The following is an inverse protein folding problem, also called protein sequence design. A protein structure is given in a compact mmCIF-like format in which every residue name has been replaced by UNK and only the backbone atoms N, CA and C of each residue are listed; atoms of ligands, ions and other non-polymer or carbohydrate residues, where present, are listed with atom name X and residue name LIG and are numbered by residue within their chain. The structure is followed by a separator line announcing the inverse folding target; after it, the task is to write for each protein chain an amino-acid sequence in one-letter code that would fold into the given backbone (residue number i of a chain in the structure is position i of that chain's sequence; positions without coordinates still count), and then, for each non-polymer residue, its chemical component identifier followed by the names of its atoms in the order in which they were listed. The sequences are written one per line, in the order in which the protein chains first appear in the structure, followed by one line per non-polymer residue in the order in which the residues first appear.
data_IF_436697713611
#
_entry.id   IF_436697713611
#
_cell.length_a   1.000
_cell.length_b   1.000
_cell.length_c   1.000
_cell.angle_alpha   90.00
_cell.angle_beta   90.00
_cell.angle_gamma   90.00
#
_symmetry.space_group_name_H-M   'P 1'
#
loop_
_entity.id
_entity.type
_entity.pdbx_description
1 polymer ?
#
# COMPACT_ATOMS: atom_id res chain seq x y z
N UNK A 1 -8.07 -18.32 -1.40
CA UNK A 1 -8.92 -17.99 -1.94
C UNK A 1 -8.75 -17.50 -3.76
N UNK A 2 -9.24 -18.28 -4.89
CA UNK A 2 -9.57 -17.47 -6.04
C UNK A 2 -9.99 -15.84 -5.87
N UNK A 3 -9.43 -15.10 -5.80
CA UNK A 3 -9.91 -13.44 -5.94
C UNK A 3 -10.16 -13.08 -7.52
N UNK A 4 -11.60 -12.85 -7.87
CA UNK A 4 -11.59 -12.25 -9.32
C UNK A 4 -11.74 -11.18 -9.31
N UNK A 5 -10.83 -10.42 -8.98
CA UNK A 5 -9.44 -9.42 -9.14
C UNK A 5 -9.72 -8.57 -10.89
N UNK A 6 -10.08 -7.33 -10.95
CA UNK A 6 -9.82 -6.97 -12.24
C UNK A 6 -8.00 -6.60 -12.46
N UNK A 7 -7.52 -6.48 -13.85
CA UNK A 7 -5.93 -6.48 -13.66
C UNK A 7 -5.60 -5.18 -12.95
N UNK A 8 -6.12 -4.21 -12.90
CA UNK A 8 -5.91 -3.11 -12.26
C UNK A 8 -6.00 -3.42 -10.41
N UNK A 9 -6.79 -3.89 -10.07
CA UNK A 9 -6.98 -4.59 -8.88
C UNK A 9 -5.82 -5.61 -8.54
N UNK A 10 -5.92 -6.46 -9.32
CA UNK A 10 -4.47 -7.33 -9.06
C UNK A 10 -3.17 -7.12 -9.13
N UNK A 11 -3.00 -5.63 -9.85
CA UNK A 11 -1.71 -4.58 -9.93
C UNK A 11 -1.53 -3.82 -8.56
N UNK A 12 -2.72 -3.74 -7.48
CA UNK A 12 -2.67 -2.49 -6.63
C UNK A 12 -2.06 -3.95 -5.58
N UNK A 13 -2.83 -5.16 -5.65
CA UNK A 13 -2.59 -6.00 -4.76
C UNK A 13 -1.05 -6.56 -5.14
N UNK A 14 -0.83 -6.59 -5.97
CA UNK A 14 0.82 -7.18 -5.96
C UNK A 14 1.84 -5.99 -5.64
N UNK A 15 1.65 -4.75 -5.78
CA UNK A 15 2.38 -3.30 -5.66
C UNK A 15 2.35 -3.30 -4.07
N UNK A 16 0.86 -3.87 -3.42
CA UNK A 16 1.21 -3.66 -1.62
C UNK A 16 1.89 -5.28 -1.04
N UNK A 17 1.90 -5.52 -1.61
CA UNK A 17 2.43 -7.60 -1.33
C UNK A 17 3.93 -7.26 -1.31
N UNK A 18 4.29 -5.98 -2.41
CA UNK A 18 5.87 -6.30 -2.55
C UNK A 18 6.47 -5.28 -1.24
N UNK A 19 5.48 -4.52 -1.20
CA UNK A 19 5.57 -3.05 -0.28
C UNK A 19 6.35 -4.18 1.32
N UNK A 20 5.11 -4.90 1.33
CA UNK A 20 4.67 -5.74 2.48
C UNK A 20 5.83 -6.54 2.82
N UNK A 21 6.27 -7.65 1.81
CA UNK A 21 7.48 -8.22 1.55
C UNK A 21 8.80 -7.72 1.82
N UNK A 22 9.06 -6.44 1.10
CA UNK A 22 10.04 -5.81 0.86
C UNK A 22 10.44 -5.29 2.21
N UNK A 23 9.76 -4.28 2.62
CA UNK A 23 10.17 -3.13 3.90
C UNK A 23 9.34 -3.40 5.06
N UNK A 24 7.94 -4.11 5.37
CA UNK A 24 7.40 -3.90 6.31
C UNK A 24 7.91 -5.14 7.27
N UNK A 25 7.94 -6.36 6.44
CA UNK A 25 7.94 -7.66 7.08
C UNK A 25 9.57 -7.75 7.83
N UNK A 26 10.95 -7.29 7.27
CA UNK A 26 12.06 -7.15 7.82
C UNK A 26 12.25 -6.20 9.15
N UNK A 27 11.08 -5.08 8.98
CA UNK A 27 11.19 -4.40 9.74
C UNK A 27 10.42 -4.18 10.87
N UNK A 28 9.25 -4.86 11.16
CA UNK A 28 8.26 -4.82 11.79
C UNK A 28 8.72 -5.02 13.22
N UNK A 29 9.45 -5.82 13.83
CA UNK A 29 9.48 -6.73 14.92
C UNK A 29 10.19 -5.52 15.85
N UNK A 30 11.32 -4.75 14.70
CA UNK A 30 12.39 -3.70 15.59
C UNK A 30 11.23 -2.26 15.87
N UNK A 31 10.51 -2.23 14.70
CA UNK A 31 9.60 -0.58 15.03
C UNK A 31 8.55 -1.35 16.21
N UNK A 32 8.20 -2.10 16.47
CA UNK A 32 7.17 -2.91 17.31
C UNK A 32 7.96 -2.45 18.96
N UNK A 33 9.51 -3.05 18.86
CA UNK A 33 10.28 -3.18 19.99
C UNK A 33 10.77 -1.68 20.85
N UNK A 34 10.60 -1.01 19.47
CA UNK A 34 11.44 0.38 20.01
C UNK A 34 9.74 1.62 19.74
N UNK A 35 8.53 1.35 19.62
CA UNK A 35 7.57 1.97 19.68
C UNK A 35 7.84 3.73 18.52
N UNK A 36 8.56 2.85 16.91
CA UNK A 36 8.48 3.88 16.33
C UNK A 36 7.64 4.02 15.38
N UNK A 37 7.63 4.71 15.36
CA UNK A 37 6.28 5.09 13.74
C UNK A 37 7.19 4.89 12.55
N UNK A 38 6.70 4.16 11.38
CA UNK A 38 7.53 3.89 10.03
C UNK A 38 7.04 4.77 9.17
N UNK A 39 7.63 5.84 9.31
CA UNK A 39 7.77 7.02 8.34
C UNK A 39 8.51 6.63 6.99
N UNK A 40 8.90 6.46 6.54
CA UNK A 40 9.88 5.99 5.44
C UNK A 40 8.74 4.53 4.66
N UNK A 41 8.48 3.39 5.50
CA UNK A 41 7.29 2.80 4.57
C UNK A 41 6.05 3.65 3.95
N UNK A 42 5.56 4.42 5.25
CA UNK A 42 4.73 5.15 4.71
C UNK A 42 4.97 6.15 3.47
N UNK A 43 6.01 6.93 3.20
CA UNK A 43 6.65 7.52 2.18
C UNK A 43 6.54 6.47 1.13
N UNK A 44 7.41 5.05 1.21
CA UNK A 44 6.61 4.20 -0.12
C UNK A 44 5.23 3.89 -0.62
N UNK A 45 4.52 3.43 0.58
CA UNK A 45 3.10 3.61 0.10
C UNK A 45 2.94 4.34 -0.35
N UNK A 46 3.04 6.16 -0.05
CA UNK A 46 2.74 7.39 -0.34
C UNK A 46 3.00 7.23 -2.05
N UNK A 47 4.25 7.01 -2.32
CA UNK A 47 5.12 7.45 -3.92
C UNK A 47 4.10 6.37 -4.67
N UNK A 48 3.66 4.95 -4.39
CA UNK A 48 3.12 4.11 -5.23
C UNK A 48 1.62 4.14 -4.79
N UNK A 49 1.09 5.68 -4.73
CA UNK A 49 -0.43 5.97 -4.96
C UNK A 49 -1.34 5.30 -3.89
N UNK A 50 -0.98 4.02 -3.15
CA UNK A 50 -1.92 3.53 -2.13
C UNK A 50 -2.86 4.33 -1.41
N UNK A 51 -2.60 5.41 -0.77
CA UNK A 51 -3.32 6.44 0.25
C UNK A 51 -4.58 6.95 -0.98
N UNK A 52 -3.92 7.04 -2.22
CA UNK A 52 -5.24 7.38 -3.51
C UNK A 52 -6.10 6.69 -3.91
N UNK A 53 -6.30 5.75 -3.41
CA UNK A 53 -6.95 4.67 -3.91
C UNK A 53 -8.61 5.53 -4.18
N UNK A 54 -9.19 5.24 -2.86
CA UNK A 54 -10.87 5.85 -3.09
C UNK A 54 -10.94 7.48 -3.22
N UNK A 55 -9.30 7.88 -3.91
CA UNK A 55 -9.83 9.66 -3.91
C UNK A 55 -9.92 9.77 -5.40
N UNK A 56 -10.63 10.81 -5.62
CA UNK A 56 -10.74 11.17 -7.06
C UNK A 56 -9.23 12.28 -7.60
N UNK A 57 -9.72 11.77 -8.99
CA UNK A 57 -8.29 12.11 -9.59
C UNK A 57 -8.13 13.67 -9.40
N UNK A 58 -9.23 14.44 -9.52
CA UNK A 58 -9.42 15.90 -9.24
C UNK A 58 -8.99 16.63 -8.10
N UNK A 59 -8.37 15.74 -6.98
CA UNK A 59 -7.92 16.05 -5.99
C UNK A 59 -6.18 14.90 -5.63
N UNK A 60 -6.20 15.00 -6.95
CA UNK A 60 -4.49 14.04 -7.06
C UNK A 60 -4.56 12.49 -6.15
N UNK A 61 -5.87 12.05 -6.53
CA UNK A 61 -5.85 10.50 -6.12
C UNK A 61 -6.20 9.56 -7.24
N UNK A 62 -5.66 8.22 -7.08
CA UNK A 62 -5.57 7.41 -8.03
C UNK A 62 -7.38 7.33 -8.58
N UNK A 63 -8.54 7.17 -7.89
CA UNK A 63 -9.93 7.20 -8.48
C UNK A 63 -10.55 6.10 -8.72
N UNK A 64 -9.45 5.25 -7.70
CA UNK A 64 -9.90 3.93 -7.43
C UNK A 64 -11.35 3.38 -7.00
N UNK A 65 -11.94 2.33 -7.23
CA UNK A 65 -13.17 1.80 -6.17
C UNK A 65 -12.60 1.23 -5.07
N UNK A 66 -13.29 1.09 -4.14
CA UNK A 66 -13.06 0.00 -2.88
C UNK A 66 -14.34 -1.29 -2.50
N UNK A 67 -15.07 -1.48 -3.69
CA UNK A 67 -16.20 -2.24 -3.75
C UNK A 67 -16.11 -2.63 -5.09
#
# INVERSE_FOLDING_TARGET
MEHFFTEEQQMIVDIARQITDERIIPKRAELDEKHEFPREILNEMAQADLFGIPIPEEYGGFGGNCF
#
